data_IF_989708213711
#
_entry.id   IF_989708213711
#
_cell.length_a   1.000
_cell.length_b   1.000
_cell.length_c   1.000
_cell.angle_alpha   90.00
_cell.angle_beta   90.00
_cell.angle_gamma   90.00
#
_symmetry.space_group_name_H-M   'P 1'
#
loop_
_entity.id
_entity.type
_entity.pdbx_description
1 polymer ?
#
# COMPACT_ATOMS: atom_id res chain seq x y z
N UNK A 1 -9.58 -28.11 -2.09
CA UNK A 1 -9.36 -27.59 -3.67
C UNK A 1 -7.98 -26.84 -3.86
N UNK A 2 -7.07 -27.47 -3.97
CA UNK A 2 -5.92 -26.43 -4.75
C UNK A 2 -5.68 -25.77 -5.70
N UNK A 3 -6.95 -26.36 -6.36
CA UNK A 3 -7.00 -25.37 -7.67
C UNK A 3 -7.36 -23.91 -8.33
N UNK A 4 -7.98 -23.34 -7.20
CA UNK A 4 -8.81 -22.21 -7.12
C UNK A 4 -8.16 -21.48 -6.72
N UNK A 5 -8.09 -20.15 -7.45
CA UNK A 5 -7.67 -18.95 -7.28
C UNK A 5 -8.21 -18.12 -5.95
N UNK A 6 -7.76 -17.86 -4.57
CA UNK A 6 -8.46 -17.12 -3.90
C UNK A 6 -8.13 -15.93 -3.89
N UNK A 7 -7.20 -15.47 -4.53
CA UNK A 7 -6.73 -13.09 -4.81
C UNK A 7 -6.29 -13.27 -5.73
N UNK A 8 -6.17 -12.65 -6.23
CA UNK A 8 -5.50 -11.53 -7.39
C UNK A 8 -5.30 -10.27 -7.29
N UNK A 9 -3.68 -10.12 -7.25
CA UNK A 9 -3.37 -8.73 -7.07
C UNK A 9 -2.71 -8.37 -8.61
N UNK A 10 -3.12 -7.23 -9.18
CA UNK A 10 -2.12 -6.81 -10.15
C UNK A 10 -1.56 -5.56 -10.27
N UNK A 11 -0.48 -5.47 -11.06
CA UNK A 11 0.58 -4.56 -10.99
C UNK A 11 0.72 -3.50 -12.51
N UNK A 12 1.84 -3.39 -12.64
CA UNK A 12 1.72 -2.51 -13.93
C UNK A 12 2.39 -3.61 -15.14
N UNK A 13 1.12 -4.50 -15.61
CA UNK A 13 1.72 -5.38 -17.13
C UNK A 13 1.75 -6.66 -16.78
N UNK A 14 1.54 -7.19 -15.13
CA UNK A 14 1.45 -8.49 -14.46
C UNK A 14 0.59 -8.27 -13.54
N UNK A 15 0.56 -9.78 -13.40
CA UNK A 15 -0.69 -10.22 -12.47
C UNK A 15 0.05 -11.18 -10.91
N UNK A 16 -0.48 -11.10 -9.97
CA UNK A 16 0.43 -12.50 -8.98
C UNK A 16 -1.03 -12.94 -8.45
N UNK A 17 -1.54 -14.15 -8.65
CA UNK A 17 -2.19 -15.37 -8.18
C UNK A 17 -2.24 -16.17 -6.47
N UNK A 18 -2.80 -16.03 -5.72
CA UNK A 18 -2.55 -16.19 -4.67
C UNK A 18 -3.81 -17.89 -4.68
N UNK A 19 -3.82 -19.14 -4.71
CA UNK A 19 -4.30 -20.34 -4.52
C UNK A 19 -4.93 -20.86 -2.99
N UNK A 20 -5.90 -21.39 -3.17
CA UNK A 20 -6.43 -21.41 -1.67
C UNK A 20 -5.13 -22.49 -1.05
N UNK A 21 -4.45 -23.82 -1.76
CA UNK A 21 -3.18 -24.20 -1.30
C UNK A 21 -2.22 -23.22 -0.74
N UNK A 22 -2.48 -21.97 -0.67
CA UNK A 22 -1.46 -20.72 -0.39
C UNK A 22 0.15 -20.57 -1.14
N UNK A 23 -0.45 -21.10 -2.23
CA UNK A 23 0.82 -20.70 -3.38
C UNK A 23 0.37 -19.45 -4.08
N UNK A 24 1.81 -19.43 -4.64
CA UNK A 24 1.67 -18.14 -5.61
C UNK A 24 2.11 -18.23 -6.90
N UNK A 25 1.28 -17.68 -7.93
CA UNK A 25 1.34 -17.69 -9.41
C UNK A 25 1.54 -16.26 -10.08
N UNK A 26 2.44 -16.13 -10.79
CA UNK A 26 2.39 -14.91 -11.43
C UNK A 26 2.41 -14.85 -13.19
N UNK A 27 1.96 -14.15 -13.74
CA UNK A 27 2.15 -14.00 -15.25
C UNK A 27 2.33 -12.26 -15.24
N UNK A 28 2.96 -11.84 -17.25
CA UNK A 28 3.20 -10.39 -17.33
C UNK A 28 4.34 -10.33 -17.57
N UNK A 29 4.60 -9.06 -17.09
CA UNK A 29 6.11 -8.40 -16.99
C UNK A 29 7.18 -9.12 -15.92
N UNK A 30 8.19 -8.66 -16.54
CA UNK A 30 9.11 -9.92 -15.55
C UNK A 30 10.31 -8.72 -14.96
N UNK A 31 10.52 -7.65 -16.04
CA UNK A 31 12.11 -7.18 -16.12
C UNK A 31 12.24 -6.59 -14.75
N UNK A 32 11.99 -6.73 -13.48
CA UNK A 32 12.55 -6.13 -12.28
C UNK A 32 12.81 -7.34 -11.19
N UNK A 33 11.92 -8.66 -11.84
CA UNK A 33 11.52 -9.89 -10.92
C UNK A 33 10.47 -9.67 -10.16
N UNK A 34 9.56 -9.45 -10.71
CA UNK A 34 7.77 -9.20 -9.81
C UNK A 34 6.95 -10.27 -9.83
N UNK A 35 7.47 -11.52 -10.77
CA UNK A 35 7.05 -12.82 -10.82
C UNK A 35 7.64 -13.89 -9.37
N UNK A 36 9.04 -13.34 -8.98
CA UNK A 36 8.95 -13.84 -8.14
C UNK A 36 9.54 -15.13 -8.68
N UNK A 37 10.14 -15.85 -9.95
CA UNK A 37 10.18 -16.91 -10.06
C UNK A 37 11.82 -17.01 -10.62
N UNK A 38 12.95 -16.49 -10.28
CA UNK A 38 14.03 -16.04 -10.08
C UNK A 38 14.64 -15.99 -11.83
N UNK A 39 13.48 -15.34 -12.43
CA UNK A 39 14.10 -15.22 -13.66
C UNK A 39 13.29 -13.55 -14.25
N UNK A 40 13.60 -13.26 -15.23
CA UNK A 40 14.02 -11.44 -16.01
C UNK A 40 12.30 -11.47 -16.81
N UNK A 41 12.71 -12.36 -17.80
CA UNK A 41 11.71 -12.34 -18.46
C UNK A 41 10.35 -12.58 -18.47
N UNK A 42 9.34 -11.54 -18.95
CA UNK A 42 7.80 -11.92 -19.38
C UNK A 42 7.12 -13.16 -19.14
N UNK A 43 6.36 -13.41 -18.89
CA UNK A 43 5.78 -14.95 -19.06
C UNK A 43 4.56 -14.60 -19.13
N UNK A 44 3.73 -15.42 -20.46
CA UNK A 44 2.38 -15.09 -20.85
C UNK A 44 1.65 -16.90 -20.00
N UNK A 45 2.01 -17.15 -19.57
CA UNK A 45 1.58 -18.74 -18.84
C UNK A 45 1.40 -18.49 -17.74
N UNK A 46 0.92 -18.45 -16.61
CA UNK A 46 1.19 -18.64 -15.00
C UNK A 46 1.79 -19.61 -14.44
N UNK A 47 3.29 -19.07 -13.95
CA UNK A 47 4.33 -19.83 -13.27
C UNK A 47 4.24 -19.52 -11.62
N UNK A 48 4.37 -20.68 -11.24
CA UNK A 48 4.60 -20.44 -9.60
C UNK A 48 5.92 -19.70 -9.53
N UNK A 49 5.68 -19.11 -8.10
CA UNK A 49 6.94 -18.40 -7.47
C UNK A 49 7.95 -19.50 -7.10
N UNK A 50 9.52 -19.16 -6.52
CA UNK A 50 10.15 -20.17 -6.33
C UNK A 50 10.63 -20.47 -4.56
N UNK A 51 9.37 -20.15 -4.11
CA UNK A 51 9.35 -20.71 -2.73
C UNK A 51 7.99 -21.25 -2.45
N UNK A 52 8.62 -22.47 -1.79
CA UNK A 52 7.56 -23.43 -1.49
C UNK A 52 7.18 -22.98 0.06
N UNK A 53 6.15 -22.01 0.15
CA UNK A 53 5.62 -21.20 1.15
C UNK A 53 4.55 -21.62 1.32
N UNK A 54 3.37 -21.47 2.52
CA UNK A 54 2.07 -20.94 2.62
C UNK A 54 1.59 -19.42 2.78
N UNK A 55 1.23 -19.05 1.82
CA UNK A 55 1.00 -17.42 1.99
C UNK A 55 -0.69 -17.57 2.03
N UNK A 56 -1.26 -16.44 2.97
CA UNK A 56 -2.25 -16.16 3.35
C UNK A 56 -2.80 -14.75 2.51
N UNK A 57 -1.78 -13.74 2.35
CA UNK A 57 -2.10 -12.59 1.42
C UNK A 57 -1.26 -12.64 0.35
N UNK A 58 -1.36 -11.59 -0.67
CA UNK A 58 -0.92 -11.15 -1.69
C UNK A 58 -1.48 -9.98 -1.72
N UNK A 59 0.01 -8.85 -2.45
CA UNK A 59 -0.13 -7.56 -3.06
C UNK A 59 0.56 -7.25 -4.11
N UNK A 60 0.16 -6.46 -4.70
CA UNK A 60 0.92 -5.89 -6.05
C UNK A 60 1.23 -4.39 -5.87
N UNK A 61 2.38 -3.91 -6.52
CA UNK A 61 2.73 -2.20 -6.41
C UNK A 61 3.04 -2.49 -7.69
N UNK A 62 3.53 -0.92 -8.17
CA UNK A 62 3.39 -1.01 -9.45
C UNK A 62 4.61 -1.79 -10.43
N UNK A 63 6.02 -2.53 -9.84
CA UNK A 63 6.64 -3.44 -10.31
C UNK A 63 7.09 -4.27 -9.43
N UNK A 64 6.57 -4.59 -7.83
CA UNK A 64 6.96 -5.35 -6.78
C UNK A 64 5.94 -6.09 -5.77
N UNK A 65 6.09 -7.14 -5.85
CA UNK A 65 4.79 -8.01 -4.97
C UNK A 65 5.39 -8.34 -3.75
N UNK A 66 4.79 -8.13 -2.62
CA UNK A 66 4.32 -8.31 -1.40
C UNK A 66 3.44 -9.39 -0.73
N UNK A 67 3.88 -10.22 0.16
CA UNK A 67 3.06 -11.72 0.53
C UNK A 67 3.06 -11.72 1.81
N UNK A 68 2.24 -12.17 2.58
CA UNK A 68 1.67 -12.47 3.80
C UNK A 68 1.97 -13.63 4.01
N UNK A 69 2.79 -14.81 5.00
CA UNK A 69 3.09 -16.30 5.32
C UNK A 69 2.04 -16.29 6.55
N UNK A 70 1.43 -17.12 6.44
CA UNK A 70 0.56 -17.73 7.46
C UNK A 70 1.16 -17.91 9.01
N UNK A 71 2.60 -18.04 8.80
CA UNK A 71 3.19 -17.59 10.09
C UNK A 71 3.58 -16.18 10.73
N UNK A 72 3.09 -15.17 10.01
CA UNK A 72 3.06 -13.62 10.07
C UNK A 72 4.25 -12.87 9.57
N UNK A 73 5.12 -13.86 9.08
CA UNK A 73 6.15 -12.84 8.41
C UNK A 73 5.91 -12.74 6.92
N UNK A 74 6.48 -11.64 6.25
CA UNK A 74 6.25 -10.83 5.32
C UNK A 74 7.77 -10.71 4.26
N UNK A 75 7.22 -11.45 2.82
CA UNK A 75 8.02 -11.25 2.23
C UNK A 75 8.01 -10.33 1.02
N UNK A 76 8.60 -10.20 0.49
CA UNK A 76 8.17 -8.97 -1.11
C UNK A 76 9.27 -9.68 -1.87
N UNK A 77 9.51 -9.01 -3.52
CA UNK A 77 10.38 -9.29 -4.56
C UNK A 77 9.60 -8.33 -5.72
N UNK A 78 10.65 -8.09 -6.56
CA UNK A 78 10.65 -7.40 -7.56
C UNK A 78 11.36 -5.92 -7.31
N UNK A 79 10.84 -4.78 -8.04
CA UNK A 79 11.68 -3.87 -7.98
C UNK A 79 12.32 -3.26 -6.35
N UNK A 80 12.95 -2.44 -6.03
CA UNK A 80 13.68 -2.08 -4.97
C UNK A 80 14.40 -0.79 -5.02
N UNK A 81 14.14 -0.07 -5.82
CA UNK A 81 14.43 1.73 -6.24
C UNK A 81 14.74 2.40 -5.67
N UNK A 82 13.13 2.42 -4.60
CA UNK A 82 12.90 3.18 -3.32
C UNK A 82 12.74 2.50 -2.15
N UNK A 83 13.26 1.17 -1.83
CA UNK A 83 13.63 0.38 -0.73
C UNK A 83 12.12 -0.63 -0.46
N UNK A 84 11.10 -0.63 -1.39
CA UNK A 84 10.21 -1.07 -0.96
C UNK A 84 9.86 -2.73 -0.66
N UNK A 85 10.85 -2.80 -1.64
CA UNK A 85 11.22 -4.77 -0.61
C UNK A 85 11.86 -4.76 0.91
N UNK A 86 12.14 -3.39 1.88
CA UNK A 86 12.29 -3.45 3.16
C UNK A 86 13.71 -4.27 3.60
N UNK A 87 14.69 -4.65 3.05
CA UNK A 87 15.63 -5.11 2.99
C UNK A 87 17.06 -4.43 3.54
N UNK A 88 16.32 -2.81 4.04
CA UNK A 88 17.78 -1.82 4.46
C UNK A 88 18.68 -1.55 3.13
N UNK A 89 18.34 -2.07 1.81
CA UNK A 89 19.19 -1.79 0.75
C UNK A 89 17.92 -1.37 -0.51
N UNK A 90 18.66 -1.01 -1.27
CA UNK A 90 17.53 -0.85 -2.53
C UNK A 90 18.02 -1.65 -3.87
N UNK A 91 18.06 -2.75 -3.68
CA UNK A 91 18.85 -4.38 -4.53
C UNK A 91 17.26 -4.34 -5.28
N UNK A 92 16.75 -4.80 -6.40
CA UNK A 92 15.87 -5.61 -6.44
C UNK A 92 15.70 -7.01 -6.98
N UNK A 93 15.05 -7.88 -6.39
CA UNK A 93 14.70 -9.27 -6.17
C UNK A 93 13.71 -10.02 -6.61
N UNK A 94 14.56 -10.94 -8.01
CA UNK A 94 13.79 -11.75 -8.67
C UNK A 94 13.26 -13.14 -7.80
N UNK A 95 13.48 -13.74 -6.22
CA UNK A 95 13.29 -14.05 -5.51
C UNK A 95 12.59 -13.55 -4.63
N UNK A 96 11.40 -14.10 -3.76
CA UNK A 96 10.61 -13.61 -2.70
C UNK A 96 12.47 -13.36 -1.45
N UNK A 97 12.43 -12.18 -0.46
CA UNK A 97 12.89 -12.45 0.10
C UNK A 97 12.32 -11.62 1.66
N UNK A 98 12.97 -11.88 2.43
CA UNK A 98 11.59 -11.74 3.94
C UNK A 98 11.92 -9.97 4.37
N UNK A 99 10.89 -9.33 4.26
CA UNK A 99 10.80 -8.14 5.02
C UNK A 99 11.59 -8.04 6.18
N UNK A 100 12.31 -6.91 6.56
CA UNK A 100 13.00 -6.97 7.78
C UNK A 100 12.28 -6.55 8.91
N UNK A 101 12.54 -6.91 10.11
CA UNK A 101 11.84 -5.98 11.46
C UNK A 101 10.47 -6.23 11.72
N UNK A 102 9.86 -6.90 11.14
CA UNK A 102 8.59 -7.08 10.95
C UNK A 102 7.87 -8.45 11.97
N UNK A 103 7.00 -9.03 12.76
CA UNK A 103 6.56 -9.80 13.42
C UNK A 103 5.17 -9.86 13.68
N UNK A 104 4.46 -10.96 13.54
CA UNK A 104 3.13 -11.19 14.08
C UNK A 104 2.41 -9.78 13.21
N UNK A 105 3.01 -10.15 11.59
CA UNK A 105 1.81 -8.84 10.99
C UNK A 105 0.40 -10.10 10.50
N UNK A 106 -1.13 -9.45 10.52
CA UNK A 106 -1.91 -9.73 10.12
C UNK A 106 -2.65 -9.50 8.80
N UNK A 107 -1.69 -8.28 7.99
CA UNK A 107 -2.36 -7.50 7.12
C UNK A 107 -0.97 -6.75 6.91
N UNK A 108 -1.13 -6.52 4.99
CA UNK A 108 -0.13 -5.89 4.19
C UNK A 108 -1.37 -5.15 2.98
N UNK A 109 -0.47 -3.67 2.90
CA UNK A 109 -0.83 -3.11 1.73
C UNK A 109 0.00 -2.77 0.59
N UNK A 110 -0.22 -2.31 -0.79
CA UNK A 110 0.83 -2.27 -1.33
C UNK A 110 0.34 -0.76 -2.14
N UNK A 111 0.86 0.06 -2.28
CA UNK A 111 0.95 1.41 -3.47
C UNK A 111 2.11 1.19 -4.30
N UNK A 112 1.93 2.07 -5.32
CA UNK A 112 2.82 2.05 -6.75
C UNK A 112 4.51 1.52 -5.73
N UNK A 113 4.97 2.24 -4.87
CA UNK A 113 6.17 2.34 -4.83
C UNK A 113 6.62 2.18 -3.13
N UNK A 114 5.59 1.54 -2.27
CA UNK A 114 5.38 1.84 -0.75
C UNK A 114 4.88 0.96 -0.66
N UNK A 115 4.76 0.37 0.52
CA UNK A 115 4.11 -0.52 1.37
C UNK A 115 3.43 -0.50 3.11
N UNK A 116 2.68 -1.09 3.02
CA UNK A 116 2.15 -0.95 4.49
C UNK A 116 1.47 -2.03 5.20
N UNK A 117 2.28 -2.33 6.45
CA UNK A 117 1.72 -3.41 7.35
C UNK A 117 0.72 -3.34 8.52
N UNK A 118 -0.05 -3.22 9.20
CA UNK A 118 -0.21 -3.79 11.01
C UNK A 118 0.02 -5.61 11.38
N UNK A 119 0.81 -5.09 12.10
CA UNK A 119 0.95 -6.43 13.17
C UNK A 119 -0.73 -6.75 14.51
N UNK A 120 -1.20 -7.69 14.75
CA UNK A 120 -1.82 -8.43 15.92
C UNK A 120 -2.48 -7.36 16.98
N UNK A 121 -1.27 -6.36 17.25
CA UNK A 121 -1.56 -4.80 18.27
C UNK A 121 -2.18 -3.80 17.29
N UNK A 122 -2.04 -3.49 16.23
CA UNK A 122 -3.27 -2.56 15.77
C UNK A 122 -1.30 -2.15 15.34
N UNK A 123 -0.40 -2.10 15.47
CA UNK A 123 0.92 -0.99 14.97
C UNK A 123 0.63 -0.98 13.43
N UNK A 124 1.13 0.14 12.83
CA UNK A 124 1.03 0.35 11.82
C UNK A 124 2.58 0.75 11.44
N UNK A 125 3.41 -0.30 10.59
CA UNK A 125 4.54 -0.02 9.68
C UNK A 125 4.35 0.49 8.64
N UNK A 126 5.15 1.10 7.85
CA UNK A 126 5.40 1.43 6.37
C UNK A 126 6.68 1.76 5.91
N UNK A 127 7.03 1.73 4.56
CA UNK A 127 8.44 1.61 3.65
C UNK A 127 8.28 1.89 2.52
N UNK A 128 9.22 1.89 1.94
CA UNK A 128 9.47 2.52 0.07
C UNK A 128 9.51 3.79 0.02
N UNK A 129 8.92 4.28 -0.99
CA UNK A 129 9.04 5.46 -1.74
C UNK A 129 7.84 6.38 -0.47
N UNK A 130 8.69 8.09 -0.55
CA UNK A 130 7.69 9.05 0.43
C UNK A 130 7.60 10.36 0.31
N UNK A 131 8.14 10.42 -1.27
CA UNK A 131 7.80 11.81 -2.02
C UNK A 131 7.03 12.51 -1.93
N UNK A 132 5.94 11.84 -1.44
CA UNK A 132 4.04 12.33 -1.20
C UNK A 132 4.06 12.59 0.35
N UNK A 133 4.75 11.95 1.49
CA UNK A 133 4.27 11.68 2.53
C UNK A 133 3.39 10.38 2.81
N UNK A 134 3.60 9.07 1.78
CA UNK A 134 2.53 8.15 1.63
C UNK A 134 3.38 7.51 2.72
N UNK A 135 3.74 7.62 3.41
CA UNK A 135 4.65 6.81 4.63
C UNK A 135 3.79 6.79 5.83
N UNK A 136 3.70 8.41 6.43
CA UNK A 136 2.84 9.21 7.41
C UNK A 136 3.78 9.02 8.58
N UNK A 137 5.28 9.03 8.30
CA UNK A 137 6.11 9.50 9.23
C UNK A 137 6.40 10.75 9.34
N UNK A 138 5.50 11.74 9.10
CA UNK A 138 5.45 13.05 9.16
C UNK A 138 7.31 13.49 8.23
N UNK A 139 7.72 12.75 7.75
CA UNK A 139 8.60 13.32 6.90
C UNK A 139 8.38 12.88 5.53
N UNK A 140 9.15 13.12 4.42
CA UNK A 140 9.04 12.78 3.16
C UNK A 140 10.38 12.31 2.37
N UNK A 141 11.19 11.52 3.53
CA UNK A 141 12.12 10.70 3.37
C UNK A 141 12.01 9.14 2.73
N UNK A 142 12.20 8.73 1.98
CA UNK A 142 11.99 7.37 1.15
C UNK A 142 12.84 6.25 2.56
N UNK A 143 11.83 5.32 2.90
CA UNK A 143 12.80 4.76 4.42
C UNK A 143 12.85 3.07 3.73
N UNK A 144 13.92 1.97 4.15
CA UNK A 144 14.45 0.90 3.12
C UNK A 144 13.94 0.06 3.89
N UNK A 145 13.37 0.02 5.20
CA UNK A 145 13.23 -0.88 6.18
C UNK A 145 11.88 -0.50 6.95
N UNK A 146 10.67 -0.82 7.45
CA UNK A 146 9.96 -0.70 8.08
C UNK A 146 10.18 -0.14 9.29
N UNK A 147 8.97 1.22 9.05
CA UNK A 147 9.14 2.11 10.22
C UNK A 147 7.26 2.28 11.06
N UNK A 148 7.60 2.14 12.36
CA UNK A 148 6.37 2.27 12.87
C UNK A 148 6.07 3.38 12.93
N UNK A 149 4.94 3.46 12.44
CA UNK A 149 3.97 5.38 12.19
C UNK A 149 3.72 5.47 13.87
N UNK A 150 4.07 6.80 14.31
CA UNK A 150 3.15 6.97 15.83
C UNK A 150 2.29 8.14 15.89
N UNK A 151 1.40 8.31 16.75
CA UNK A 151 0.43 9.44 17.14
C UNK A 151 -0.82 8.55 16.12
N UNK A 152 -0.93 7.72 16.26
CA UNK A 152 -2.61 7.15 16.19
C UNK A 152 -3.15 6.59 17.89
N UNK A 153 -4.44 7.20 18.01
CA UNK A 153 -4.72 7.29 19.33
C UNK A 153 -5.45 5.77 19.63
N UNK A 154 -6.10 5.30 18.25
CA UNK A 154 -6.57 3.86 18.55
C UNK A 154 -5.96 2.66 17.89
N UNK A 155 -5.99 1.24 18.34
CA UNK A 155 -5.66 0.49 17.45
C UNK A 155 -6.25 0.24 16.18
N UNK A 156 -5.30 0.18 14.79
CA UNK A 156 -5.41 0.11 13.80
C UNK A 156 -6.18 -1.35 13.53
N UNK A 157 -7.14 -1.19 12.64
CA UNK A 157 -7.83 -2.66 12.20
C UNK A 157 -7.49 -2.77 10.44
N UNK A 158 -7.41 -2.19 9.88
CA UNK A 158 -7.32 -2.26 8.51
C UNK A 158 -6.53 -1.19 7.55
N UNK A 159 -5.90 -1.85 7.36
CA UNK A 159 -4.86 -1.12 6.06
C UNK A 159 -4.87 -0.79 4.57
N UNK A 160 -4.71 -0.33 3.49
CA UNK A 160 -5.07 -0.16 2.17
C UNK A 160 -3.69 1.11 1.85
N UNK A 161 -3.21 0.73 0.44
CA UNK A 161 -2.33 1.66 -0.20
C UNK A 161 -2.54 1.38 -1.51
N UNK A 162 -2.20 2.20 -2.73
CA UNK A 162 -2.69 2.48 -3.96
C UNK A 162 -2.43 4.15 -4.36
N UNK A 163 -1.09 3.66 -5.79
CA UNK A 163 -0.74 4.73 -5.90
C UNK A 163 0.41 5.46 -4.95
N UNK A 164 0.38 6.87 -4.74
CA UNK A 164 1.17 7.37 -3.27
C UNK A 164 -0.11 7.92 -2.72
N UNK A 165 -0.78 7.05 -2.07
CA UNK A 165 -2.06 6.85 -1.17
C UNK A 165 -1.57 5.81 -0.16
N UNK A 166 -1.91 6.29 1.19
CA UNK A 166 -2.21 5.19 2.13
C UNK A 166 -3.60 5.40 3.13
N UNK A 167 -4.31 4.32 3.93
CA UNK A 167 -5.03 4.71 4.06
C UNK A 167 -5.34 3.54 5.47
N UNK A 168 -5.70 3.84 6.64
CA UNK A 168 -5.91 3.10 7.74
C UNK A 168 -7.56 3.45 8.16
N UNK A 169 -8.31 1.99 8.70
CA UNK A 169 -9.32 2.19 9.77
C UNK A 169 -9.13 1.50 10.91
N UNK A 170 -9.10 2.66 12.08
CA UNK A 170 -9.32 2.20 13.30
C UNK A 170 -10.21 1.39 13.87
N UNK A 171 -10.04 1.27 14.97
CA UNK A 171 -10.82 0.57 16.05
C UNK A 171 -12.27 0.69 15.77
N UNK A 172 -12.67 2.05 16.05
CA UNK A 172 -13.77 2.88 15.91
C UNK A 172 -14.51 3.13 14.51
N UNK A 173 -13.71 2.69 13.79
CA UNK A 173 -14.33 2.87 12.95
C UNK A 173 -14.27 4.39 11.46
N UNK A 174 -12.91 4.88 12.67
CA UNK A 174 -12.66 6.27 11.67
C UNK A 174 -11.33 5.95 10.53
N UNK A 175 -11.46 6.20 9.63
CA UNK A 175 -10.65 6.63 8.50
C UNK A 175 -9.76 7.81 8.32
N UNK A 176 -8.07 7.20 8.33
CA UNK A 176 -7.20 8.04 7.98
C UNK A 176 -6.80 8.20 6.80
N UNK A 177 -6.19 9.07 5.98
CA UNK A 177 -5.80 8.97 4.99
C UNK A 177 -4.18 9.90 5.22
N UNK A 178 -2.86 9.41 4.27
CA UNK A 178 -2.25 10.33 3.94
C UNK A 178 -1.35 9.89 2.55
N UNK A 179 -0.48 10.79 2.27
CA UNK A 179 0.28 10.51 0.92
C UNK A 179 -0.16 12.18 0.11
N UNK A 180 0.08 11.34 -1.43
CA UNK A 180 -0.41 12.58 -2.26
C UNK A 180 -1.67 13.60 -1.84
N UNK A 181 -1.67 14.60 -1.89
CA UNK A 181 -3.06 15.61 -2.41
C UNK A 181 -3.01 16.46 -3.48
N UNK A 182 -1.99 16.02 -4.47
CA UNK A 182 -2.16 17.10 -5.62
C UNK A 182 -3.23 17.43 -6.20
N UNK A 183 -4.31 16.78 -5.86
CA UNK A 183 -5.65 16.79 -6.81
C UNK A 183 -6.66 17.02 -5.50
N UNK A 184 -6.14 16.85 -4.42
CA UNK A 184 -7.30 17.47 -3.12
C UNK A 184 -8.08 16.34 -2.98
N UNK A 185 -6.64 15.06 -2.80
CA UNK A 185 -7.94 13.85 -2.89
C UNK A 185 -7.96 13.82 -1.04
N UNK A 186 -7.16 14.07 -0.37
CA UNK A 186 -7.09 13.96 1.11
C UNK A 186 -7.98 15.33 1.80
N UNK A 187 -7.70 16.79 1.63
CA UNK A 187 -7.87 17.71 2.09
C UNK A 187 -8.21 18.82 0.78
N UNK A 188 -8.84 20.05 1.20
CA UNK A 188 -8.36 20.82 0.96
C UNK A 188 -7.30 21.76 0.61
N UNK A 189 -6.69 22.25 -0.84
CA UNK A 189 -5.80 23.29 -1.10
C UNK A 189 -5.76 24.64 -0.09
N UNK A 190 -4.15 24.17 0.71
CA UNK A 190 -4.25 25.92 1.44
C UNK A 190 -3.23 26.53 1.19
N UNK A 191 -3.39 27.51 0.93
CA UNK A 191 -2.50 28.28 0.15
C UNK A 191 -2.08 29.77 1.03
N UNK A 192 -0.86 30.26 0.90
CA UNK A 192 -0.37 31.69 0.87
C UNK A 192 -1.32 32.77 0.05
N UNK A 193 -1.34 33.82 0.52
CA UNK A 193 -1.92 34.69 -0.54
C UNK A 193 -0.65 35.88 -0.34
N UNK A 194 -0.39 36.59 -1.92
CA UNK A 194 0.49 37.92 -1.94
C UNK A 194 -0.31 39.28 -1.22
N UNK A 195 0.17 40.70 -1.52
CA UNK A 195 0.23 41.46 -0.63
C UNK A 195 -1.20 41.89 -1.20
N UNK A 196 -1.76 41.52 -2.46
CA UNK A 196 -2.88 42.07 -3.54
C UNK A 196 -3.76 40.68 -3.13
N UNK A 197 -3.94 40.01 -2.19
CA UNK A 197 -4.61 38.87 -2.22
C UNK A 197 -4.86 37.91 -3.26
N UNK A 198 -3.86 37.99 -4.18
CA UNK A 198 -3.36 36.47 -5.22
C UNK A 198 -3.31 34.79 -4.40
N UNK A 199 -3.41 33.92 -4.63
CA UNK A 199 -3.06 32.77 -4.26
C UNK A 199 -1.70 32.45 -5.08
N UNK A 200 -0.96 32.53 -4.02
CA UNK A 200 0.97 32.22 -4.26
C UNK A 200 0.60 30.12 -4.98
N UNK A 201 1.31 30.37 -5.69
CA UNK A 201 1.43 28.75 -6.00
C UNK A 201 2.23 28.10 -6.03
N UNK A 202 2.42 26.78 -5.55
CA UNK A 202 1.46 25.93 -5.50
C UNK A 202 0.97 25.93 -4.14
N UNK A 203 -0.02 25.37 -3.75
CA UNK A 203 -0.58 25.00 -2.71
C UNK A 203 -0.09 24.22 -1.66
N UNK A 204 0.09 24.77 -0.23
CA UNK A 204 0.84 24.49 0.83
C UNK A 204 0.90 23.26 1.03
N UNK A 205 -0.47 22.41 0.98
CA UNK A 205 -0.33 20.91 1.45
C UNK A 205 -0.71 19.58 -0.23
N UNK A 206 0.60 20.32 -0.99
CA UNK A 206 0.42 19.26 -2.05
C UNK A 206 0.30 17.50 -1.70
N UNK A 207 0.86 17.14 -0.43
CA UNK A 207 1.02 16.16 0.29
C UNK A 207 0.69 16.34 1.86
N UNK A 208 0.32 15.38 1.97
CA UNK A 208 0.14 15.04 3.79
C UNK A 208 0.69 14.40 4.10
N UNK A 209 1.84 14.19 4.72
CA UNK A 209 2.77 12.94 5.40
C UNK A 209 2.32 12.29 7.12
N UNK A 210 1.60 12.56 7.45
CA UNK A 210 1.04 12.25 8.68
C UNK A 210 -0.51 12.20 8.64
N UNK A 211 -0.91 10.81 9.35
CA UNK A 211 -2.37 10.08 9.21
C UNK A 211 -3.54 10.94 9.18
N UNK A 212 -4.09 11.91 8.37
CA UNK A 212 -5.56 12.80 8.86
C UNK A 212 -6.63 12.28 8.85
N UNK A 213 -7.30 12.20 9.73
CA UNK A 213 -9.00 11.86 9.51
C UNK A 213 -9.71 12.76 9.20
N UNK A 214 -10.33 11.83 8.06
CA UNK A 214 -11.73 12.06 7.19
C UNK A 214 -12.66 11.96 7.76
N UNK A 215 -12.89 13.49 7.83
CA UNK A 215 -14.37 14.21 9.22
C UNK A 215 -15.46 13.76 8.36
N UNK A 216 -15.98 13.39 7.27
CA UNK A 216 -17.33 12.88 6.98
C UNK A 216 -16.95 11.29 6.10
N UNK A 217 -16.46 10.86 7.33
CA UNK A 217 -16.89 9.24 7.11
C UNK A 217 -16.48 8.35 8.56
N UNK A 218 -17.48 7.98 8.71
CA UNK A 218 -17.67 7.06 9.67
C UNK A 218 -17.84 5.72 9.41
N UNK A 219 -17.74 4.57 10.74
CA UNK A 219 -18.42 3.51 10.65
C UNK A 219 -17.74 2.69 9.41
N UNK A 220 -16.37 2.80 8.87
CA UNK A 220 -16.05 2.34 8.46
C UNK A 220 -15.62 0.47 8.38
N UNK A 221 -15.63 0.13 7.56
CA UNK A 221 -15.58 -1.67 7.57
C UNK A 221 -13.78 -2.07 6.62
N UNK A 222 -14.02 -1.44 5.86
CA UNK A 222 -13.03 -1.76 4.66
C UNK A 222 -12.78 0.09 4.07
N UNK A 223 -11.56 -0.33 3.13
CA UNK A 223 -11.29 0.89 2.56
C UNK A 223 -10.38 0.26 1.18
N UNK A 224 -9.98 1.29 0.40
CA UNK A 224 -9.38 0.92 -0.79
C UNK A 224 -8.68 1.83 -1.52
N UNK A 225 -7.64 2.53 -1.48
CA UNK A 225 -7.19 3.38 -2.25
C UNK A 225 -6.67 3.06 -3.55
N UNK A 226 -7.06 4.85 -4.24
CA UNK A 226 -7.12 4.51 -5.52
C UNK A 226 -6.40 5.82 -6.23
N UNK A 227 -5.58 5.69 -7.22
CA UNK A 227 -4.44 7.10 -7.80
C UNK A 227 -5.42 8.08 -7.09
N UNK A 228 -6.45 8.16 -7.13
CA UNK A 228 -7.11 9.93 -7.24
C UNK A 228 -8.05 9.87 -6.00
N UNK A 229 -8.17 9.00 -4.73
CA UNK A 229 -8.90 8.81 -3.47
C UNK A 229 -8.85 7.51 -3.07
N UNK A 230 -9.87 7.59 -2.11
CA UNK A 230 -10.18 6.37 -1.58
C UNK A 230 -11.74 6.10 -2.03
N UNK A 231 -12.01 4.77 -1.82
CA UNK A 231 -13.07 4.15 -1.51
C UNK A 231 -13.56 3.27 -0.16
N UNK A 232 -14.46 3.60 0.21
CA UNK A 232 -14.71 2.95 1.78
C UNK A 232 -16.54 2.29 1.81
N UNK A 233 -16.34 1.26 2.44
CA UNK A 233 -17.61 0.44 2.41
C UNK A 233 -18.15 0.47 4.03
N UNK A 234 -18.94 0.80 4.22
CA UNK A 234 -19.61 1.37 5.71
C UNK A 234 -20.23 -0.02 6.54
N UNK A 235 -20.36 -0.07 7.70
CA UNK A 235 -21.27 -0.85 8.06
C UNK A 235 -22.76 -0.88 7.63
N UNK A 236 -22.89 -0.30 7.24
CA UNK A 236 -24.79 0.48 6.85
C UNK A 236 -24.57 -0.61 5.36
N UNK A 237 -23.70 -0.69 4.87
CA UNK A 237 -23.38 -1.06 3.73
C UNK A 237 -23.32 -0.22 2.70
N UNK A 238 -23.08 1.22 2.72
CA UNK A 238 -23.33 2.21 1.82
C UNK A 238 -21.59 2.50 1.72
N UNK A 239 -21.75 3.00 0.46
CA UNK A 239 -19.97 2.92 -0.32
C UNK A 239 -19.82 4.48 -0.62
N UNK A 240 -18.62 4.90 -0.17
CA UNK A 240 -18.21 6.29 0.11
C UNK A 240 -16.88 6.36 -0.61
N UNK A 241 -17.02 7.51 -1.76
CA UNK A 241 -15.70 7.61 -2.25
C UNK A 241 -15.09 9.62 -2.27
N UNK A 242 -14.01 9.20 -1.96
CA UNK A 242 -13.50 10.59 -1.81
C UNK A 242 -12.63 11.34 -2.62
N UNK A 243 -13.45 11.54 -3.82
CA UNK A 243 -13.15 12.56 -4.70
C UNK A 243 -14.06 13.60 -5.33
N UNK A 244 -13.19 15.02 -5.56
CA UNK A 244 -13.78 16.09 -6.10
C UNK A 244 -14.28 16.40 -7.34
N UNK A 245 -13.58 14.98 -7.96
CA UNK A 245 -14.15 14.56 -9.55
C UNK A 245 -15.05 13.26 -10.04
N UNK A 246 -16.38 14.02 -9.25
CA UNK A 246 -17.65 12.81 -9.86
C UNK A 246 -18.72 14.03 -9.76
N UNK A 247 -18.61 15.23 -10.97
CA UNK A 247 -19.12 15.83 -11.83
C UNK A 247 -19.16 16.67 -12.60
N UNK A 248 -18.69 15.87 -13.83
CA UNK A 248 -18.71 16.42 -15.46
C UNK A 248 -20.01 15.55 -16.00
#
# INVERSE_FOLDING_TARGET
DSKYASKIAGGDGYAAVLKADGSIWGFGYNSDGQLGNDKLAPINVPSQTNILATYKQIEAGKKFTIALREDGTVWAWGDNTYGQLGQGNRVSAKKPVQVQNLTNIVSVAAGDNHAIAIDKLGNVYTWGLNSKGQLGNRTTETVSIPEKITGLDNQVVKVAAGGNLSAIIDSTGDVYVFGDNSKEQIEEFKYNYDQYGQKIMPPLNMYVSQPVKVQTIENAVKVQCLQTGIVVLKTDESVVRTTKYASQ
#
